data_IF_025589567267
#
_entry.id   IF_025589567267
#
_cell.length_a   1.000
_cell.length_b   1.000
_cell.length_c   1.000
_cell.angle_alpha   90.00
_cell.angle_beta   90.00
_cell.angle_gamma   90.00
#
_symmetry.space_group_name_H-M   'P 1'
#
loop_
_entity.id
_entity.type
_entity.pdbx_description
1 polymer ?
2 non-polymer ?
3 non-polymer ?
4 non-polymer ?
5 water ?
#
# COMPACT_ATOMS: atom_id res chain seq x y z
N UNK A 1 -1.03 13.40 -11.79
CA UNK A 1 -0.40 12.37 -10.96
C UNK A 1 -1.05 11.03 -11.30
N UNK A 2 -0.25 9.98 -11.43
CA UNK A 2 -0.78 8.67 -11.80
C UNK A 2 0.03 7.57 -11.18
N UNK A 3 -0.61 6.40 -11.06
CA UNK A 3 0.07 5.20 -10.60
C UNK A 3 -0.31 4.04 -11.49
N UNK A 4 0.43 2.94 -11.39
CA UNK A 4 -0.03 1.69 -11.94
C UNK A 4 0.38 0.55 -11.03
N UNK A 5 -0.23 -0.60 -11.31
CA UNK A 5 -0.02 -1.81 -10.54
C UNK A 5 0.53 -2.87 -11.47
N UNK A 6 1.71 -3.37 -11.16
CA UNK A 6 2.40 -4.33 -12.01
C UNK A 6 2.48 -3.86 -13.46
N UNK A 7 2.60 -2.55 -13.66
CA UNK A 7 2.76 -1.98 -14.99
C UNK A 7 1.51 -1.98 -15.84
N UNK A 8 0.34 -1.99 -15.21
CA UNK A 8 -0.92 -2.01 -15.93
C UNK A 8 -1.38 -0.61 -16.31
N UNK A 9 -2.70 -0.44 -16.41
CA UNK A 9 -3.28 0.84 -16.77
C UNK A 9 -3.00 1.91 -15.72
N UNK A 10 -3.01 3.16 -16.16
CA UNK A 10 -2.76 4.27 -15.27
C UNK A 10 -3.96 4.56 -14.40
N UNK A 11 -3.69 4.95 -13.16
CA UNK A 11 -4.71 5.12 -12.13
C UNK A 11 -4.53 6.50 -11.51
N UNK A 12 -5.57 7.31 -11.54
CA UNK A 12 -5.49 8.66 -11.01
C UNK A 12 -6.28 8.86 -9.74
N UNK A 13 -7.11 7.87 -9.38
CA UNK A 13 -7.94 7.92 -8.20
C UNK A 13 -8.67 6.61 -8.12
N UNK A 14 -9.32 6.35 -6.99
CA UNK A 14 -10.22 5.22 -6.89
C UNK A 14 -9.59 4.00 -6.29
N UNK A 15 -10.29 2.88 -6.43
CA UNK A 15 -9.95 1.64 -5.75
C UNK A 15 -9.34 0.65 -6.71
N UNK A 16 -8.21 0.06 -6.33
CA UNK A 16 -7.52 -0.91 -7.14
C UNK A 16 -7.06 -2.07 -6.29
N UNK A 17 -7.25 -3.29 -6.77
CA UNK A 17 -6.68 -4.43 -6.11
C UNK A 17 -5.22 -4.60 -6.49
N UNK A 18 -4.44 -5.06 -5.52
CA UNK A 18 -3.02 -5.29 -5.70
C UNK A 18 -2.74 -6.69 -5.23
N UNK A 19 -2.26 -7.54 -6.14
CA UNK A 19 -2.09 -8.95 -5.85
C UNK A 19 -0.64 -9.27 -5.51
N UNK A 20 -0.44 -9.89 -4.35
CA UNK A 20 0.89 -10.11 -3.83
C UNK A 20 1.19 -11.59 -3.70
N UNK A 21 2.48 -11.91 -3.64
CA UNK A 21 2.93 -13.28 -3.49
C UNK A 21 3.66 -13.43 -2.16
N UNK A 22 3.15 -14.31 -1.32
CA UNK A 22 3.65 -14.43 0.04
C UNK A 22 4.29 -15.79 0.27
N UNK A 23 5.26 -15.84 1.19
CA UNK A 23 5.82 -17.12 1.62
C UNK A 23 4.67 -18.04 2.03
N UNK A 24 4.63 -19.24 1.46
CA UNK A 24 3.47 -20.12 1.67
C UNK A 24 3.43 -20.73 3.08
N UNK A 25 4.57 -20.77 3.76
CA UNK A 25 4.63 -21.33 5.11
C UNK A 25 5.38 -20.40 6.03
N UNK A 26 4.77 -20.10 7.17
CA UNK A 26 5.45 -19.33 8.20
C UNK A 26 5.36 -20.04 9.55
N UNK A 27 6.35 -19.82 10.40
CA UNK A 27 6.40 -20.46 11.70
C UNK A 27 5.74 -19.58 12.73
N UNK A 28 5.23 -20.17 13.82
CA UNK A 28 4.71 -19.40 14.94
C UNK A 28 5.75 -18.36 15.36
N UNK A 29 5.33 -17.12 15.54
CA UNK A 29 6.24 -16.07 15.94
C UNK A 29 6.88 -15.34 14.75
N UNK A 30 6.56 -15.79 13.55
CA UNK A 30 7.09 -15.17 12.33
C UNK A 30 6.02 -14.26 11.71
N UNK A 31 6.46 -13.15 11.13
CA UNK A 31 5.54 -12.23 10.46
C UNK A 31 5.53 -12.40 8.97
N UNK A 32 4.45 -11.98 8.33
CA UNK A 32 4.43 -11.86 6.87
C UNK A 32 4.93 -10.48 6.49
N UNK A 33 5.72 -10.41 5.44
CA UNK A 33 6.23 -9.14 4.96
C UNK A 33 5.70 -8.92 3.56
N UNK A 34 4.88 -7.88 3.38
CA UNK A 34 4.32 -7.59 2.09
C UNK A 34 4.99 -6.36 1.52
N UNK A 35 5.80 -6.53 0.48
CA UNK A 35 6.55 -5.43 -0.11
C UNK A 35 5.80 -4.84 -1.29
N UNK A 36 5.01 -3.82 -1.03
CA UNK A 36 4.16 -3.26 -2.07
C UNK A 36 4.95 -2.41 -3.06
N UNK A 37 6.20 -2.08 -2.75
CA UNK A 37 7.04 -1.35 -3.70
C UNK A 37 7.29 -2.19 -4.95
N UNK A 38 7.12 -3.50 -4.84
CA UNK A 38 7.29 -4.39 -5.99
C UNK A 38 6.11 -4.33 -6.95
N UNK A 39 5.03 -3.67 -6.55
CA UNK A 39 3.77 -3.71 -7.29
C UNK A 39 3.24 -2.35 -7.70
N UNK A 40 3.27 -1.38 -6.80
CA UNK A 40 2.66 -0.08 -7.06
C UNK A 40 3.74 0.93 -7.35
N UNK A 41 3.62 1.62 -8.48
CA UNK A 41 4.54 2.72 -8.82
C UNK A 41 3.72 3.92 -9.23
N UNK A 42 4.24 5.12 -8.94
CA UNK A 42 3.54 6.34 -9.28
C UNK A 42 4.50 7.37 -9.88
N UNK A 43 3.94 8.39 -10.51
CA UNK A 43 4.78 9.40 -11.13
C UNK A 43 4.00 10.69 -11.27
N UNK A 44 4.76 11.77 -11.48
CA UNK A 44 4.21 13.07 -11.80
C UNK A 44 4.00 13.14 -13.31
N UNK A 45 2.85 13.65 -13.74
CA UNK A 45 2.48 13.58 -15.15
C UNK A 45 3.13 14.64 -16.03
N UNK A 46 3.81 15.61 -15.41
CA UNK A 46 4.54 16.62 -16.17
C UNK A 46 6.04 16.30 -16.22
N UNK A 47 6.56 15.77 -15.12
CA UNK A 47 8.00 15.60 -14.98
C UNK A 47 8.68 16.90 -14.56
N UNK A 48 9.96 16.79 -14.27
CA UNK A 48 10.77 17.94 -13.88
C UNK A 48 10.31 18.61 -12.60
N UNK A 49 9.56 17.88 -11.76
CA UNK A 49 9.07 18.43 -10.51
C UNK A 49 8.23 19.66 -10.75
N UNK A 50 7.59 19.72 -11.92
CA UNK A 50 6.62 20.75 -12.21
C UNK A 50 5.28 20.35 -11.60
N UNK A 51 4.71 21.21 -10.77
CA UNK A 51 3.48 20.88 -10.04
C UNK A 51 3.67 19.59 -9.23
N UNK A 52 4.63 19.64 -8.33
CA UNK A 52 5.01 18.46 -7.57
C UNK A 52 3.84 17.89 -6.78
N UNK A 53 3.76 16.57 -6.79
CA UNK A 53 2.69 15.83 -6.12
C UNK A 53 3.09 15.49 -4.70
N UNK A 54 2.14 15.58 -3.77
CA UNK A 54 2.39 15.30 -2.36
C UNK A 54 1.46 14.18 -1.93
N UNK A 55 2.06 13.07 -1.53
CA UNK A 55 1.33 11.83 -1.32
C UNK A 55 1.47 11.36 0.12
N UNK A 56 0.37 11.00 0.76
CA UNK A 56 0.46 10.41 2.09
C UNK A 56 -0.56 9.31 2.23
N UNK A 57 -0.35 8.42 3.19
CA UNK A 57 -1.35 7.43 3.53
C UNK A 57 -2.22 7.94 4.66
N UNK A 58 -3.40 7.34 4.80
CA UNK A 58 -4.49 7.98 5.50
C UNK A 58 -4.98 7.17 6.69
N UNK A 59 -5.19 7.88 7.79
CA UNK A 59 -5.81 7.32 8.98
C UNK A 59 -7.08 6.57 8.60
N UNK A 60 -7.24 5.38 9.15
CA UNK A 60 -8.37 4.52 8.83
C UNK A 60 -7.99 3.36 7.94
N UNK A 61 -6.83 3.42 7.29
CA UNK A 61 -6.30 2.27 6.58
C UNK A 61 -6.24 1.12 7.58
N UNK A 62 -6.72 -0.05 7.17
CA UNK A 62 -7.02 -1.09 8.15
C UNK A 62 -6.86 -2.50 7.59
N UNK A 63 -6.83 -3.48 8.48
CA UNK A 63 -6.92 -4.86 8.04
C UNK A 63 -8.31 -5.14 7.51
N UNK A 64 -8.41 -6.13 6.64
CA UNK A 64 -9.68 -6.72 6.28
C UNK A 64 -10.40 -7.18 7.55
N UNK A 65 -11.73 -7.10 7.54
CA UNK A 65 -12.53 -7.53 8.68
C UNK A 65 -12.15 -8.89 9.23
N UNK A 66 -11.89 -9.84 8.33
CA UNK A 66 -11.53 -11.19 8.75
C UNK A 66 -10.22 -11.22 9.54
N UNK A 67 -9.37 -10.23 9.31
CA UNK A 67 -8.06 -10.19 9.93
C UNK A 67 -7.96 -9.11 11.00
N UNK A 68 -9.10 -8.68 11.54
CA UNK A 68 -9.12 -7.56 12.49
C UNK A 68 -8.25 -7.80 13.73
N UNK A 69 -8.07 -9.06 14.10
CA UNK A 69 -7.28 -9.38 15.29
C UNK A 69 -5.79 -9.35 15.03
N UNK A 70 -5.37 -9.29 13.77
CA UNK A 70 -3.96 -9.31 13.45
C UNK A 70 -3.30 -8.00 13.90
N UNK A 71 -1.99 -8.06 14.11
CA UNK A 71 -1.20 -6.88 14.44
C UNK A 71 -0.34 -6.52 13.24
N UNK A 72 0.01 -5.25 13.11
CA UNK A 72 0.79 -4.86 11.96
C UNK A 72 1.60 -3.60 12.15
N UNK A 73 2.64 -3.48 11.33
CA UNK A 73 3.37 -2.23 11.16
C UNK A 73 3.43 -1.92 9.69
N UNK A 74 3.27 -0.64 9.36
CA UNK A 74 3.27 -0.20 7.99
C UNK A 74 4.44 0.73 7.79
N UNK A 75 5.30 0.38 6.84
CA UNK A 75 6.43 1.22 6.45
C UNK A 75 6.02 2.10 5.29
N UNK A 76 6.23 3.40 5.44
CA UNK A 76 5.99 4.37 4.37
C UNK A 76 7.08 5.42 4.37
N UNK A 77 7.80 5.48 3.26
CA UNK A 77 8.73 6.58 3.01
C UNK A 77 9.62 6.86 4.21
N UNK A 78 10.36 5.83 4.63
CA UNK A 78 11.38 5.94 5.67
C UNK A 78 10.89 5.91 7.11
N UNK A 79 9.59 5.78 7.31
CA UNK A 79 9.03 5.77 8.65
C UNK A 79 8.10 4.57 8.81
N UNK A 80 8.01 4.02 10.03
CA UNK A 80 7.13 2.89 10.30
C UNK A 80 6.05 3.28 11.28
N UNK A 81 4.81 2.89 10.98
CA UNK A 81 3.61 3.22 11.73
C UNK A 81 2.90 1.96 12.18
N UNK A 82 2.28 1.98 13.37
CA UNK A 82 1.43 0.84 13.71
C UNK A 82 0.23 0.79 12.77
N UNK A 83 -0.26 -0.41 12.51
CA UNK A 83 -1.35 -0.64 11.58
C UNK A 83 -2.44 -1.41 12.32
N UNK A 84 -3.71 -1.01 12.22
CA UNK A 84 -4.26 0.03 11.34
C UNK A 84 -3.73 1.42 11.62
N UNK A 85 -3.74 2.27 10.60
CA UNK A 85 -3.28 3.64 10.78
C UNK A 85 -4.27 4.43 11.60
N UNK A 86 -3.79 5.01 12.70
CA UNK A 86 -4.62 5.89 13.50
C UNK A 86 -4.21 7.35 13.33
N UNK A 87 -3.22 7.59 12.48
CA UNK A 87 -2.83 8.93 12.03
C UNK A 87 -2.55 8.84 10.55
N UNK A 88 -2.47 9.97 9.88
CA UNK A 88 -1.93 9.99 8.55
C UNK A 88 -0.42 9.75 8.63
N UNK A 89 0.20 9.42 7.51
CA UNK A 89 1.64 9.28 7.47
C UNK A 89 2.29 10.57 7.00
N UNK A 90 3.62 10.57 7.00
CA UNK A 90 4.40 11.61 6.38
C UNK A 90 4.08 11.70 4.89
N UNK A 91 4.50 12.83 4.31
CA UNK A 91 4.26 13.13 2.91
C UNK A 91 5.48 12.77 2.06
N UNK A 92 5.22 12.08 0.96
CA UNK A 92 6.21 11.77 -0.06
C UNK A 92 5.96 12.68 -1.26
N UNK A 93 7.01 13.37 -1.71
CA UNK A 93 6.90 14.25 -2.87
C UNK A 93 7.34 13.52 -4.12
N UNK A 94 6.54 13.65 -5.17
CA UNK A 94 6.78 12.97 -6.44
C UNK A 94 6.75 13.98 -7.57
N UNK A 95 7.84 14.00 -8.34
CA UNK A 95 8.00 15.00 -9.38
C UNK A 95 8.58 14.50 -10.69
N UNK A 96 9.18 13.33 -10.68
CA UNK A 96 9.72 12.78 -11.91
C UNK A 96 8.62 12.07 -12.69
N UNK A 97 8.77 12.03 -14.00
CA UNK A 97 7.84 11.32 -14.86
C UNK A 97 8.13 9.83 -14.87
N UNK A 98 9.38 9.46 -14.57
CA UNK A 98 9.74 8.06 -14.48
C UNK A 98 9.07 7.45 -13.25
N UNK A 99 8.33 6.34 -13.45
CA UNK A 99 7.64 5.74 -12.30
C UNK A 99 8.55 5.42 -11.10
N UNK A 100 8.06 5.76 -9.91
CA UNK A 100 8.75 5.52 -8.64
C UNK A 100 7.99 4.42 -7.91
N UNK A 101 8.65 3.29 -7.60
CA UNK A 101 7.98 2.31 -6.75
C UNK A 101 7.58 2.98 -5.43
N UNK A 102 6.37 2.74 -4.96
CA UNK A 102 5.98 3.35 -3.70
C UNK A 102 6.75 2.71 -2.56
N UNK A 103 7.31 3.53 -1.66
CA UNK A 103 8.12 3.02 -0.56
C UNK A 103 7.20 2.56 0.57
N UNK A 104 6.57 1.41 0.34
CA UNK A 104 5.44 0.94 1.12
C UNK A 104 5.55 -0.56 1.37
N UNK A 105 5.60 -0.93 2.66
CA UNK A 105 5.63 -2.34 3.06
C UNK A 105 4.73 -2.55 4.25
N UNK A 106 4.17 -3.75 4.35
CA UNK A 106 3.32 -4.08 5.48
C UNK A 106 3.86 -5.32 6.17
N UNK A 107 4.03 -5.24 7.49
CA UNK A 107 4.51 -6.35 8.31
C UNK A 107 3.35 -6.84 9.13
N UNK A 108 3.01 -8.12 9.00
CA UNK A 108 1.77 -8.62 9.56
C UNK A 108 2.01 -9.76 10.53
N UNK A 109 1.46 -9.62 11.75
CA UNK A 109 1.53 -10.67 12.74
C UNK A 109 0.16 -11.32 12.87
N UNK A 110 0.05 -12.60 12.45
CA UNK A 110 -1.23 -13.28 12.60
C UNK A 110 -1.53 -13.51 14.08
N UNK A 111 -2.80 -13.34 14.44
CA UNK A 111 -3.27 -13.61 15.79
C UNK A 111 -4.58 -14.38 15.68
N UNK A 112 -4.70 -15.47 16.43
CA UNK A 112 -5.92 -16.25 16.44
C UNK A 112 -6.00 -17.26 15.31
N UNK A 116 -3.33 -23.20 11.33
CA UNK A 116 -3.91 -23.48 10.03
C UNK A 116 -3.62 -22.39 9.02
N UNK A 117 -4.64 -22.01 8.27
CA UNK A 117 -4.48 -20.97 7.24
C UNK A 117 -4.43 -19.59 7.88
N UNK A 118 -3.34 -18.86 7.66
CA UNK A 118 -3.24 -17.51 8.19
C UNK A 118 -3.64 -16.46 7.15
N UNK A 119 -3.48 -16.81 5.88
CA UNK A 119 -3.97 -15.99 4.76
C UNK A 119 -4.58 -16.91 3.73
N UNK A 120 -5.81 -16.62 3.32
CA UNK A 120 -6.49 -17.38 2.27
C UNK A 120 -6.20 -16.75 0.93
N UNK A 121 -5.82 -17.57 -0.05
CA UNK A 121 -5.63 -17.08 -1.40
C UNK A 121 -6.90 -16.35 -1.84
N UNK A 122 -6.73 -15.16 -2.39
CA UNK A 122 -7.85 -14.42 -2.95
C UNK A 122 -8.59 -13.49 -2.00
N UNK A 123 -8.34 -13.59 -0.69
CA UNK A 123 -9.03 -12.72 0.25
C UNK A 123 -8.30 -11.39 0.40
N UNK A 124 -9.05 -10.36 0.69
CA UNK A 124 -8.44 -9.09 1.00
C UNK A 124 -7.73 -9.19 2.34
N UNK A 125 -6.50 -8.68 2.39
CA UNK A 125 -5.69 -8.66 3.60
C UNK A 125 -5.80 -7.33 4.32
N UNK A 126 -5.71 -6.25 3.55
CA UNK A 126 -5.67 -4.90 4.10
C UNK A 126 -6.14 -3.93 3.05
N UNK A 127 -6.59 -2.77 3.51
CA UNK A 127 -7.07 -1.72 2.66
C UNK A 127 -6.29 -0.47 3.03
N UNK A 128 -5.50 0.04 2.10
CA UNK A 128 -4.61 1.16 2.36
C UNK A 128 -5.10 2.35 1.58
N UNK A 129 -5.44 3.42 2.31
CA UNK A 129 -5.95 4.63 1.70
C UNK A 129 -4.83 5.64 1.50
N UNK A 130 -4.83 6.27 0.34
CA UNK A 130 -3.76 7.18 -0.06
C UNK A 130 -4.37 8.46 -0.58
N UNK A 131 -3.75 9.58 -0.22
CA UNK A 131 -4.19 10.90 -0.62
C UNK A 131 -3.11 11.60 -1.43
N UNK A 132 -3.53 12.27 -2.50
CA UNK A 132 -2.65 13.06 -3.34
C UNK A 132 -3.17 14.49 -3.42
N UNK A 133 -2.27 15.45 -3.27
CA UNK A 133 -2.56 16.81 -3.64
C UNK A 133 -1.28 17.39 -4.22
N UNK A 134 -1.40 18.17 -5.29
CA UNK A 134 -0.23 18.74 -5.94
C UNK A 134 0.05 20.15 -5.43
N UNK A 135 0.67 20.99 -6.25
CA UNK A 135 1.25 22.24 -5.78
C UNK A 135 0.54 23.49 -6.33
N UNK A 136 0.16 23.43 -7.60
CA UNK A 136 -0.39 24.60 -8.26
C UNK A 136 -1.92 24.59 -8.22
N UNK A 137 -2.50 25.77 -8.14
CA UNK A 137 -3.95 25.90 -8.10
C UNK A 137 -4.54 25.20 -6.90
N UNK A 138 -5.58 24.41 -7.13
CA UNK A 138 -6.22 23.64 -6.06
C UNK A 138 -5.40 22.41 -5.67
N UNK A 139 -4.44 22.06 -6.51
CA UNK A 139 -3.66 20.84 -6.31
C UNK A 139 -4.39 19.59 -6.77
N UNK A 140 -5.63 19.75 -7.23
CA UNK A 140 -6.44 18.63 -7.70
C UNK A 140 -6.35 17.39 -6.80
N UNK A 141 -6.86 17.51 -5.57
CA UNK A 141 -6.77 16.39 -4.62
C UNK A 141 -7.44 15.14 -5.15
N UNK A 142 -6.82 13.99 -4.87
CA UNK A 142 -7.33 12.70 -5.33
C UNK A 142 -7.22 11.69 -4.20
N UNK A 143 -8.20 10.79 -4.10
CA UNK A 143 -8.20 9.70 -3.12
C UNK A 143 -8.02 8.37 -3.83
N UNK A 144 -7.17 7.52 -3.26
CA UNK A 144 -6.93 6.16 -3.75
C UNK A 144 -7.16 5.16 -2.61
N UNK A 145 -7.58 3.96 -2.98
CA UNK A 145 -7.55 2.84 -2.07
C UNK A 145 -6.85 1.69 -2.76
N UNK A 146 -5.93 1.05 -2.05
CA UNK A 146 -5.23 -0.13 -2.50
C UNK A 146 -5.73 -1.30 -1.67
N UNK A 147 -6.47 -2.20 -2.31
CA UNK A 147 -6.96 -3.41 -1.63
C UNK A 147 -5.97 -4.53 -1.88
N UNK A 148 -5.29 -4.95 -0.82
CA UNK A 148 -4.19 -5.89 -0.95
C UNK A 148 -4.71 -7.32 -0.82
N UNK A 149 -4.40 -8.16 -1.81
CA UNK A 149 -4.92 -9.53 -1.89
C UNK A 149 -3.78 -10.49 -2.19
N UNK A 150 -3.70 -11.62 -1.48
CA UNK A 150 -2.65 -12.60 -1.79
C UNK A 150 -3.06 -13.53 -2.91
N UNK A 151 -2.11 -13.81 -3.80
CA UNK A 151 -2.31 -14.82 -4.84
C UNK A 151 -2.31 -16.23 -4.29
N UNK A 152 -1.75 -16.40 -3.09
CA UNK A 152 -1.60 -17.74 -2.53
C UNK A 152 -1.95 -17.79 -1.06
N UNK A 153 -2.23 -18.99 -0.58
CA UNK A 153 -2.48 -19.19 0.83
C UNK A 153 -1.18 -19.20 1.61
N UNK A 154 -1.27 -18.90 2.89
CA UNK A 154 -0.14 -19.03 3.79
C UNK A 154 -0.62 -19.84 4.97
N UNK A 155 0.16 -20.86 5.34
CA UNK A 155 -0.18 -21.71 6.47
C UNK A 155 0.88 -21.58 7.55
N UNK A 156 0.46 -21.84 8.79
CA UNK A 156 1.36 -21.83 9.94
C UNK A 156 1.13 -23.09 10.76
N UNK A 157 2.19 -23.88 10.98
CA UNK A 157 2.11 -25.12 11.76
C UNK A 157 1.49 -24.91 13.14
X LIG B 1 -11.87 -7.65 3.57
X LIG B 1 -10.99 -6.47 3.47
X LIG B 1 -11.18 -8.81 3.06
X LIG B 1 -13.12 -7.41 2.85
X LIG B 1 -12.18 -7.93 4.96
X LIG C 1 -1.51 14.56 -18.00
X LIG C 1 -3.55 13.08 -15.17
X LIG C 1 -5.29 12.56 -13.57
X LIG C 1 -4.23 10.80 -14.77
X LIG C 1 -3.42 11.73 -15.44
X LIG C 1 1.43 15.03 -11.66
X LIG C 1 1.49 16.44 -11.97
X LIG C 1 0.12 17.01 -12.19
X LIG C 1 -0.63 16.08 -13.05
X LIG C 1 -1.93 16.60 -13.46
X LIG C 1 -2.59 15.57 -14.06
X LIG C 1 -2.20 15.25 -15.39
X LIG C 1 -1.38 16.11 -16.15
X LIG C 1 -1.04 15.75 -17.46
X LIG C 1 -2.32 13.71 -17.25
X LIG C 1 -2.66 14.06 -15.94
X LIG C 1 -4.50 13.50 -14.25
X LIG C 1 -6.32 13.03 -12.54
X LIG C 1 -7.24 12.23 -12.19
X LIG C 1 -6.25 14.20 -12.07
X LIG C 1 -5.16 11.22 -13.84
X LIG C 1 -4.07 9.43 -15.06
X LIG C 1 -4.61 8.53 -14.22
X LIG C 1 -3.49 9.07 -16.08
X LIG C 1 -2.75 17.02 -12.26
X LIG C 1 -3.92 17.72 -12.75
X LIG C 1 -2.00 17.89 -11.32
X LIG C 1 -2.82 18.14 -10.13
X LIG C 1 -0.70 17.29 -10.94
X LIG C 1 -0.95 16.07 -10.21
X LIG D 1 -8.38 8.37 0.66
X LIG D 1 -8.44 11.77 2.33
X LIG D 1 -8.96 14.13 2.43
X LIG D 1 -6.84 13.34 3.24
X LIG D 1 -7.20 12.02 2.91
X LIG D 1 -14.90 9.51 1.58
X LIG D 1 -15.22 10.09 2.86
X LIG D 1 -14.11 9.75 3.81
X LIG D 1 -12.82 10.18 3.21
X LIG D 1 -11.71 9.97 4.11
X LIG D 1 -10.61 10.53 3.52
X LIG D 1 -9.90 9.74 2.56
X LIG D 1 -10.25 8.43 2.21
X LIG D 1 -9.49 7.76 1.26
X LIG D 1 -8.04 9.66 1.01
X LIG D 1 -8.81 10.35 1.96
X LIG D 1 -9.32 12.82 2.09
X LIG D 1 -9.93 15.30 2.17
X LIG D 1 -11.00 15.09 1.54
X LIG D 1 -9.63 16.46 2.59
X LIG D 1 -7.72 14.39 3.00
X LIG D 1 -5.58 13.60 3.81
X LIG D 1 -4.73 12.58 4.04
X LIG D 1 -5.26 14.75 4.10
X LIG D 1 -11.95 10.71 5.41
X LIG D 1 -10.84 10.52 6.32
X LIG D 1 -13.22 10.29 6.07
X LIG D 1 -13.46 11.14 7.22
X LIG D 1 -14.37 10.40 5.15
X LIG D 1 -14.68 11.79 4.94
X LIG E 1 7.23 19.96 -3.50
X LIG E 1 7.54 21.24 -2.94
X LIG E 1 8.26 19.43 -4.35
X LIG E 1 6.97 18.93 -2.50
X LIG E 1 6.12 20.29 -4.38
X LIG F 1 -3.41 -11.82 -11.25
X LIG F 1 -3.29 -12.85 -10.29
X LIG F 1 -2.04 -11.50 -11.91
X LIG F 1 -1.11 -12.55 -11.97
X LIG F 1 -1.81 -10.36 -12.89
X LIG F 1 -0.67 -9.61 -12.50
X LIG F 1 -4.12 -12.13 -12.01
X LIG F 1 -3.80 -10.92 -10.77
X LIG F 1 -4.15 -12.99 -9.85
X LIG F 1 -1.63 -10.98 -11.05
X LIG F 1 -1.11 -12.94 -12.87
X LIG F 1 -1.66 -10.76 -13.90
X LIG F 1 -2.69 -9.71 -12.91
X LIG F 1 0.01 -10.22 -12.14
X LIG G 1 5.80 -10.02 -3.65
X LIG G 1 4.43 -9.94 -3.89
X LIG G 1 5.93 -9.16 -2.42
X LIG G 1 4.65 -9.01 -1.85
X LIG G 1 6.81 -9.82 -1.39
X LIG G 1 6.53 -9.04 -0.26
X LIG G 1 6.11 -11.04 -3.45
X LIG G 1 6.38 -9.61 -4.48
X LIG G 1 4.22 -10.42 -4.72
X LIG G 1 6.35 -8.20 -2.69
X LIG G 1 4.30 -9.88 -1.59
X LIG G 1 6.53 -10.85 -1.24
X LIG G 1 7.86 -9.74 -1.66
X LIG G 1 7.06 -8.22 -0.30
#
# INVERSE_FOLDING_TARGET
FSCNVDGGSSIGAGTTSVYVNLDPVIQPGQNLVVDLSQHISCWNDYGGWYDTDHINLVQGSAFAGSLQSYKGSLYWNNVTYPFPLTTNTNVLDIGDKTPMPLPLKLYITPVGAAGGVVIKAGEVIARIHMYKIATLGSGNPRNFTWNIISNNSVVMPTGGHHHHHH
SO4 S O1 O2 O3 O4
JC4 C10 C13 C15 C20 C24 O01 C02 C03 O04 C05 O06 C07 C08 C09 C11 C12 C14 C16 O17 O18 C19 N21 O22 O23 C25 O26 C27 O28 C29 O30
JC4 C10 C13 C15 C20 C24 O01 C02 C03 O04 C05 O06 C07 C08 C09 C11 C12 C14 C16 O17 O18 C19 N21 O22 O23 C25 O26 C27 O28 C29 O30
SO4 S O1 O2 O3 O4
GOL C1 O1 C2 O2 C3 O3 H11 H12 HO1 H2 HO2 H31 H32 HO3
GOL C1 O1 C2 O2 C3 O3 H11 H12 HO1 H2 HO2 H31 H32 HO3
#
